data_IF_549273471320
#
_entry.id   IF_549273471320
#
_cell.length_a   1.000
_cell.length_b   1.000
_cell.length_c   1.000
_cell.angle_alpha   90.00
_cell.angle_beta   90.00
_cell.angle_gamma   90.00
#
_symmetry.space_group_name_H-M   'P 1'
#
loop_
_entity.id
_entity.type
_entity.pdbx_description
1 polymer ?
#
# COMPACT_ATOMS: atom_id res chain seq x y z
N UNK A 1 -17.54 12.58 -15.65
CA UNK A 1 -16.50 12.15 -14.97
C UNK A 1 -16.90 12.80 -14.06
N UNK A 2 -16.85 12.91 -13.20
CA UNK A 2 -17.12 13.43 -11.44
C UNK A 2 -15.78 12.56 -10.89
N UNK A 3 -15.73 13.51 -9.77
CA UNK A 3 -14.27 12.67 -8.84
C UNK A 3 -14.99 11.07 -8.02
N UNK A 4 -16.03 11.23 -8.15
CA UNK A 4 -16.57 10.08 -7.91
C UNK A 4 -16.82 8.99 -8.76
N UNK A 5 -17.10 9.37 -9.97
CA UNK A 5 -16.69 7.88 -10.89
C UNK A 5 -15.55 7.52 -11.14
N UNK A 6 -14.47 8.40 -11.11
CA UNK A 6 -13.18 8.23 -11.02
C UNK A 6 -12.64 7.10 -9.10
N UNK A 7 -13.20 7.90 -8.07
CA UNK A 7 -12.82 7.10 -7.19
C UNK A 7 -13.47 5.24 -7.03
N UNK A 8 -14.81 5.43 -7.98
CA UNK A 8 -15.58 3.72 -7.84
C UNK A 8 -14.72 3.29 -8.88
N UNK A 9 -14.14 3.49 -10.17
CA UNK A 9 -13.61 3.12 -10.86
C UNK A 9 -11.88 2.30 -10.27
N UNK A 10 -11.21 3.32 -9.56
CA UNK A 10 -10.52 3.16 -8.71
C UNK A 10 -10.44 2.22 -7.42
N UNK A 11 -11.78 1.73 -7.04
CA UNK A 11 -12.11 1.09 -5.55
C UNK A 11 -11.33 -0.76 -6.02
N UNK A 12 -11.43 -1.29 -7.15
CA UNK A 12 -11.37 -2.45 -7.64
C UNK A 12 -9.55 -2.98 -7.53
N UNK A 13 -9.21 -1.80 -8.68
CA UNK A 13 -7.44 -2.05 -8.45
C UNK A 13 -7.17 -2.05 -7.79
N UNK A 14 -7.38 -1.14 -6.64
CA UNK A 14 -6.73 -0.72 -5.13
C UNK A 14 -6.77 -1.59 -4.18
N UNK A 15 -7.79 -2.29 -4.10
CA UNK A 15 -8.30 -3.29 -3.29
C UNK A 15 -7.07 -5.29 -3.67
N UNK A 16 -7.05 -5.09 -5.19
CA UNK A 16 -6.07 -5.89 -5.52
C UNK A 16 -4.97 -6.01 -5.67
N UNK A 17 -4.34 -4.74 -5.09
CA UNK A 17 -2.74 -4.31 -4.62
C UNK A 17 -2.61 -4.52 -3.41
N UNK A 18 -3.81 -4.02 -2.48
CA UNK A 18 -3.35 -4.43 -0.98
C UNK A 18 -3.84 -6.08 -0.87
N UNK A 19 -4.55 -6.74 -1.42
CA UNK A 19 -4.69 -8.31 -1.58
C UNK A 19 -3.18 -9.20 -2.15
N UNK A 20 -2.31 -9.03 -3.20
CA UNK A 20 -1.19 -8.75 -3.45
C UNK A 20 -0.48 -8.67 -2.84
N UNK A 21 -0.76 -7.44 -1.80
CA UNK A 21 0.85 -7.24 -1.04
C UNK A 21 0.33 -8.11 0.35
N UNK A 22 -0.96 -8.40 0.77
CA UNK A 22 -1.16 -9.36 1.93
C UNK A 22 -0.51 -10.65 1.82
N UNK A 23 -0.40 -11.59 0.16
CA UNK A 23 -0.22 -12.56 0.45
C UNK A 23 1.21 -12.95 0.22
N UNK A 24 1.66 -11.54 0.16
CA UNK A 24 3.32 -11.62 -0.08
C UNK A 24 3.69 -11.72 1.60
N UNK A 25 3.22 -10.81 2.35
CA UNK A 25 3.42 -10.41 3.77
C UNK A 25 2.58 -12.21 4.32
N UNK A 26 2.08 -12.87 4.04
CA UNK A 26 1.45 -13.95 4.54
C UNK A 26 2.62 -15.65 4.37
N UNK A 27 3.18 -14.98 2.91
CA UNK A 27 4.05 -15.93 2.70
C UNK A 27 6.01 -16.13 3.46
N UNK A 28 6.07 -14.20 3.91
CA UNK A 28 6.76 -14.29 4.07
C UNK A 28 7.21 -14.85 5.55
N UNK A 29 8.80 -15.47 5.97
CA UNK A 29 9.21 -16.26 6.68
C UNK A 29 8.71 -14.96 8.47
N UNK A 30 8.73 -15.81 9.19
CA UNK A 30 8.05 -15.25 10.57
C UNK A 30 9.11 -13.96 11.02
N UNK A 31 10.79 -14.44 10.78
CA UNK A 31 12.03 -13.48 11.03
C UNK A 31 11.83 -12.23 10.65
N UNK A 32 11.47 -12.15 9.42
CA UNK A 32 11.63 -11.06 8.24
C UNK A 32 9.92 -10.29 8.65
N UNK A 33 8.87 -11.12 8.72
CA UNK A 33 7.83 -10.06 8.95
C UNK A 33 7.83 -9.23 10.54
N UNK A 34 8.40 -9.73 11.45
CA UNK A 34 8.76 -8.55 12.63
C UNK A 34 9.30 -7.39 12.15
N UNK A 35 10.31 -7.63 11.36
CA UNK A 35 11.18 -6.60 10.65
C UNK A 35 10.40 -5.61 9.65
N UNK A 36 9.68 -6.22 9.03
CA UNK A 36 8.44 -5.04 8.39
C UNK A 36 7.36 -4.57 9.61
N UNK A 37 7.10 -5.28 10.44
CA UNK A 37 5.73 -4.32 11.33
C UNK A 37 7.07 -3.17 11.61
N UNK A 38 8.18 -3.52 12.63
CA UNK A 38 8.79 -2.53 13.10
C UNK A 38 9.13 -1.04 12.30
N UNK A 39 9.06 -1.76 10.90
CA UNK A 39 10.37 -0.42 10.31
C UNK A 39 9.12 0.09 9.48
N UNK A 40 8.12 -0.79 9.38
CA UNK A 40 6.87 -0.42 8.32
C UNK A 40 6.75 -0.79 6.50
N UNK A 41 6.06 -0.17 6.08
CA UNK A 41 5.90 -0.53 4.59
C UNK A 41 6.22 0.63 3.46
N UNK A 42 6.90 0.78 2.96
CA UNK A 42 7.52 2.00 2.09
C UNK A 42 6.93 1.75 0.90
N UNK A 43 5.86 2.85 0.45
CA UNK A 43 5.68 3.13 -0.68
C UNK A 43 6.46 4.11 -1.91
N UNK A 44 6.47 3.66 -3.24
CA UNK A 44 7.40 4.24 -4.11
C UNK A 44 6.20 3.84 -5.38
N UNK A 45 6.23 4.77 -6.52
CA UNK A 45 5.69 4.65 -7.89
C UNK A 45 4.79 5.66 -7.94
N UNK A 46 4.66 5.93 -8.93
CA UNK A 46 3.58 6.95 -9.59
C UNK A 46 2.15 6.76 -8.76
N UNK A 47 1.71 5.99 -9.00
CA UNK A 47 0.70 5.59 -8.22
C UNK A 47 0.49 5.55 -6.36
N UNK A 48 1.75 5.51 -5.83
CA UNK A 48 1.94 5.95 -4.51
C UNK A 48 1.55 7.43 -3.90
N UNK A 49 1.65 8.30 -5.28
CA UNK A 49 1.08 9.63 -5.29
C UNK A 49 -0.35 10.00 -5.14
N UNK A 50 -1.25 8.64 -5.28
CA UNK A 50 -2.43 8.73 -5.29
C UNK A 50 -3.00 9.14 -3.68
N UNK A 51 -3.67 10.64 -3.16
CA UNK A 51 -4.44 11.08 -2.03
C UNK A 51 -4.78 9.62 -0.91
N UNK A 52 -4.00 9.65 0.16
CA UNK A 52 -4.18 8.34 0.84
C UNK A 52 -4.21 6.59 0.83
N UNK A 53 -3.15 6.59 -0.58
CA UNK A 53 -3.01 5.41 -0.59
C UNK A 53 -2.27 4.68 0.59
N UNK A 54 -1.20 5.54 1.76
CA UNK A 54 -0.64 4.76 2.59
C UNK A 54 -1.55 4.75 3.66
N UNK A 55 -2.36 5.17 3.86
CA UNK A 55 -3.91 4.99 5.28
C UNK A 55 -4.29 3.60 4.62
N UNK A 56 -4.66 3.90 3.35
CA UNK A 56 -5.39 2.19 2.67
C UNK A 56 -4.47 1.23 2.95
N UNK A 57 -3.87 0.88 2.59
CA UNK A 57 -2.26 0.11 3.00
C UNK A 57 -2.48 -0.15 4.45
N UNK A 58 -2.04 0.79 5.26
CA UNK A 58 -1.99 0.70 6.30
C UNK A 58 -3.13 0.23 7.23
N UNK A 59 -4.65 0.62 6.75
CA UNK A 59 -5.82 0.39 7.70
C UNK A 59 -5.85 -1.51 7.08
N UNK A 60 -5.85 -1.49 5.90
CA UNK A 60 -6.07 -3.08 5.23
C UNK A 60 -4.81 -3.78 5.86
N UNK A 61 -3.57 -3.81 5.67
CA UNK A 61 -2.66 -4.85 6.20
C UNK A 61 -2.74 -4.73 7.92
N UNK A 62 -2.80 -3.43 8.48
CA UNK A 62 -2.47 -3.17 9.72
C UNK A 62 -1.29 -3.37 10.29
N UNK A 63 -0.34 -2.71 9.19
CA UNK A 63 1.61 -2.73 9.14
C UNK A 63 1.44 -1.20 8.83
N UNK A 64 1.99 -0.51 9.73
CA UNK A 64 2.25 1.30 9.45
C UNK A 64 3.00 1.44 8.26
N UNK A 65 2.33 1.93 7.36
CA UNK A 65 2.84 2.53 5.50
C UNK A 65 3.01 3.92 5.43
N UNK A 66 4.13 4.16 4.49
CA UNK A 66 4.42 5.67 4.23
C UNK A 66 4.95 5.86 3.05
N UNK A 67 5.09 6.64 3.04
CA UNK A 67 5.28 7.66 1.45
C UNK A 67 6.74 7.79 1.40
N UNK A 68 7.27 7.69 0.64
CA UNK A 68 8.86 7.79 0.16
C UNK A 68 9.29 9.16 -0.01
N UNK A 69 10.08 9.84 0.28
CA UNK A 69 10.45 11.21 0.02
C UNK A 69 10.46 11.54 -1.93
N UNK A 70 11.06 10.42 -2.75
CA UNK A 70 10.88 10.53 -4.17
C UNK A 70 10.29 9.42 -4.86
N UNK A 71 8.88 9.24 -4.67
CA UNK A 71 8.13 8.10 -4.69
C UNK A 71 8.94 7.35 -6.28
N UNK A 72 8.54 8.73 -7.26
CA UNK A 72 9.46 8.16 -8.57
C UNK A 72 10.51 7.76 -9.13
N UNK A 73 11.59 8.18 -8.37
CA UNK A 73 12.72 8.14 -8.42
C UNK A 73 13.78 7.23 -7.67
N UNK A 74 13.10 6.77 -6.63
CA UNK A 74 13.63 5.90 -5.39
C UNK A 74 13.73 4.52 -6.01
#
# INVERSE_FOLDING_TARGET
>A
ITTGEVVEALQEPLKEMVENTRLVLEKTPPELVSDIIDRGIALCGGSALLPGMEKLFTKELGVPTYLVENPTTA
#
